data_IF_344052262777
#
_entry.id   IF_344052262777
#
_cell.length_a   1.000
_cell.length_b   1.000
_cell.length_c   1.000
_cell.angle_alpha   90.00
_cell.angle_beta   90.00
_cell.angle_gamma   90.00
#
_symmetry.space_group_name_H-M   'P 1'
#
loop_
_entity.id
_entity.type
_entity.pdbx_description
1 polymer ?
#
# COMPACT_ATOMS: atom_id res chain seq x y z
N UNK A 1 -22.12 4.86 13.97
CA UNK A 1 -20.75 5.48 13.67
C UNK A 1 -20.04 3.85 12.23
N UNK A 2 -19.87 4.36 11.61
CA UNK A 2 -19.27 4.02 10.25
C UNK A 2 -18.26 4.44 9.84
N UNK A 3 -17.24 3.79 11.03
CA UNK A 3 -15.86 3.40 10.83
C UNK A 3 -15.26 3.35 9.41
N UNK A 4 -14.51 4.33 8.52
CA UNK A 4 -14.27 4.81 7.14
C UNK A 4 -12.59 3.59 6.93
N UNK A 5 -13.01 2.60 6.39
CA UNK A 5 -12.02 1.37 6.57
C UNK A 5 -10.87 2.43 5.30
N UNK A 6 -9.70 2.08 5.80
CA UNK A 6 -8.39 2.78 5.63
C UNK A 6 -8.24 1.75 4.52
N UNK A 7 -8.14 2.61 3.52
CA UNK A 7 -6.89 1.85 2.08
C UNK A 7 -5.70 1.97 2.16
N UNK A 8 -4.98 1.18 1.47
CA UNK A 8 -3.60 0.91 1.95
C UNK A 8 -3.26 1.16 0.23
N UNK A 9 -2.33 1.74 -0.25
CA UNK A 9 -2.09 1.81 -1.54
C UNK A 9 -1.09 0.65 -1.94
N UNK A 10 -1.71 0.00 -2.88
CA UNK A 10 -1.01 -1.21 -3.79
C UNK A 10 -0.27 -0.64 -4.87
N UNK A 11 1.12 -0.87 -4.86
CA UNK A 11 1.96 -0.81 -6.30
C UNK A 11 2.28 -1.64 -7.43
N UNK A 12 1.40 -1.74 -7.87
CA UNK A 12 1.17 -2.75 -9.14
C UNK A 12 1.94 -2.72 -10.47
N UNK A 13 3.07 -3.40 -10.83
CA UNK A 13 3.36 -3.67 -12.47
C UNK A 13 2.87 -4.89 -13.04
N UNK A 14 2.30 -4.78 -14.16
CA UNK A 14 1.39 -5.65 -14.78
C UNK A 14 2.26 -5.38 -16.35
N UNK A 15 1.94 -6.36 -17.16
CA UNK A 15 2.12 -6.25 -18.56
C UNK A 15 1.32 -5.33 -19.33
N UNK A 16 1.44 -4.62 -20.75
CA UNK A 16 0.38 -3.26 -21.11
C UNK A 16 -0.83 -3.94 -21.43
N UNK A 17 -0.55 -5.39 -22.06
CA UNK A 17 -1.68 -6.06 -22.66
C UNK A 17 -2.99 -6.35 -21.13
N UNK A 18 -2.31 -6.67 -20.24
CA UNK A 18 -2.99 -7.01 -19.26
C UNK A 18 -4.14 -5.64 -18.51
N UNK A 19 -2.89 -4.00 -18.89
CA UNK A 19 -3.70 -2.81 -18.34
C UNK A 19 -4.75 -2.57 -19.15
N UNK A 20 -4.81 -2.89 -20.58
CA UNK A 20 -5.65 -2.98 -21.81
C UNK A 20 -6.37 -3.59 -21.10
N UNK A 21 -6.49 -5.10 -20.48
CA UNK A 21 -7.10 -6.24 -20.36
C UNK A 21 -8.14 -5.40 -19.06
N UNK A 22 -7.86 -5.46 -18.28
CA UNK A 22 -8.33 -4.66 -17.24
C UNK A 22 -9.21 -3.24 -17.40
N UNK A 23 -8.93 -2.07 -18.01
CA UNK A 23 -9.32 -1.01 -18.88
C UNK A 23 -10.48 -1.60 -19.44
N UNK A 24 -10.81 -2.48 -20.67
CA UNK A 24 -12.05 -2.75 -21.29
C UNK A 24 -13.11 -3.82 -20.60
N UNK A 25 -12.50 -4.37 -19.57
CA UNK A 25 -13.27 -5.23 -18.97
C UNK A 25 -14.02 -4.32 -17.25
N UNK A 26 -13.34 -3.13 -16.89
CA UNK A 26 -13.82 -2.29 -15.77
C UNK A 26 -14.85 -1.54 -16.98
N UNK A 27 -14.60 -1.03 -17.76
CA UNK A 27 -15.28 -0.30 -18.19
C UNK A 27 -16.87 -1.00 -18.63
N UNK A 28 -16.92 -2.04 -19.37
CA UNK A 28 -17.72 -3.08 -19.19
C UNK A 28 -18.65 -3.19 -18.32
N UNK A 29 -17.85 -3.43 -17.11
CA UNK A 29 -18.63 -3.33 -15.73
C UNK A 29 -18.83 -2.52 -14.73
N UNK A 30 -18.72 -1.34 -15.69
CA UNK A 30 -18.94 0.19 -14.78
C UNK A 30 -18.41 0.42 -14.12
N UNK A 31 -17.33 -0.27 -13.60
CA UNK A 31 -16.51 0.26 -12.39
C UNK A 31 -15.32 0.58 -12.26
N UNK A 32 -14.56 0.81 -11.40
CA UNK A 32 -13.27 1.68 -11.42
C UNK A 32 -12.45 0.25 -11.63
N UNK A 33 -11.14 0.67 -12.44
CA UNK A 33 -9.98 -0.38 -12.65
C UNK A 33 -9.72 -0.85 -10.94
N UNK A 34 -9.60 -0.38 -10.08
CA UNK A 34 -9.05 -0.76 -8.58
C UNK A 34 -10.25 -1.23 -7.98
N UNK A 35 -11.69 -1.30 -8.22
CA UNK A 35 -12.71 -1.74 -7.49
C UNK A 35 -13.17 -2.95 -8.40
N UNK A 36 -12.50 -3.20 -9.91
CA UNK A 36 -12.48 -4.54 -10.36
C UNK A 36 -11.44 -5.40 -9.97
N UNK A 37 -10.44 -4.69 -9.60
CA UNK A 37 -9.18 -5.67 -9.21
C UNK A 37 -9.60 -6.04 -7.59
N UNK A 38 -9.90 -4.69 -6.58
CA UNK A 38 -10.40 -5.63 -5.80
C UNK A 38 -11.40 -7.04 -5.46
N UNK A 39 -12.38 -6.86 -6.43
CA UNK A 39 -13.69 -8.24 -6.60
C UNK A 39 -12.84 -9.29 -7.24
N UNK A 40 -12.11 -8.76 -8.19
CA UNK A 40 -11.40 -10.41 -8.56
C UNK A 40 -10.13 -10.99 -7.66
N UNK A 41 -9.73 -10.22 -6.71
CA UNK A 41 -8.55 -10.58 -5.75
C UNK A 41 -9.51 -11.32 -4.77
N UNK A 42 -10.76 -10.71 -4.23
CA UNK A 42 -11.94 -11.20 -3.09
C UNK A 42 -12.62 -12.60 -3.89
N UNK A 43 -12.50 -12.87 -4.86
CA UNK A 43 -13.47 -13.95 -5.42
C UNK A 43 -12.57 -15.37 -6.08
N UNK A 44 -11.10 -14.85 -6.23
CA UNK A 44 -9.73 -15.50 -5.84
C UNK A 44 -9.85 -15.79 -4.70
N UNK A 45 -9.37 -15.58 -3.50
CA UNK A 45 -9.25 -15.52 -2.29
C UNK A 45 -10.57 -16.59 -1.70
N UNK A 46 -11.77 -15.97 -2.16
CA UNK A 46 -12.68 -16.87 -1.94
C UNK A 46 -12.99 -18.45 -2.33
N UNK A 47 -12.34 -18.85 -3.55
CA UNK A 47 -11.87 -20.02 -4.53
C UNK A 47 -11.33 -20.47 -3.44
N UNK A 48 -10.42 -20.14 -2.90
CA UNK A 48 -8.85 -20.40 -2.04
C UNK A 48 -9.37 -21.22 -0.68
N UNK A 49 -10.29 -20.63 -0.59
CA UNK A 49 -11.13 -20.72 1.16
C UNK A 49 -10.09 -19.66 2.11
N UNK A 50 -10.20 -18.47 1.29
CA UNK A 50 -8.97 -17.52 2.55
C UNK A 50 -9.91 -16.62 2.83
N UNK A 51 -10.54 -16.29 4.11
CA UNK A 51 -11.17 -15.74 4.58
C UNK A 51 -10.63 -13.79 4.99
N UNK A 52 -10.34 -13.23 3.99
CA UNK A 52 -9.67 -11.75 4.04
C UNK A 52 -10.24 -10.80 4.79
N UNK A 53 -11.64 -10.91 5.31
CA UNK A 53 -12.44 -10.10 6.70
C UNK A 53 -11.53 -10.56 8.16
N UNK A 54 -10.82 -11.50 8.32
CA UNK A 54 -10.14 -12.36 9.67
C UNK A 54 -8.83 -11.67 9.45
N UNK A 55 -8.17 -11.34 8.06
CA UNK A 55 -6.63 -10.77 8.02
C UNK A 55 -6.44 -9.35 7.97
N UNK A 56 -7.42 -8.29 8.37
CA UNK A 56 -7.06 -7.28 8.53
C UNK A 56 -7.28 -6.89 10.45
N UNK A 57 -5.82 -7.41 10.92
CA UNK A 57 -5.30 -7.03 12.38
C UNK A 57 -5.41 -5.40 12.34
N UNK A 58 -6.47 -5.14 13.49
CA UNK A 58 -6.50 -3.50 13.90
C UNK A 58 -5.73 -2.91 14.40
N UNK A 59 -4.19 -4.04 14.78
CA UNK A 59 -3.19 -3.48 15.47
C UNK A 59 -1.81 -3.42 14.76
N UNK A 60 -1.79 -3.16 13.73
CA UNK A 60 -0.36 -3.14 12.71
C UNK A 60 -0.02 -1.91 11.99
N UNK A 61 -1.15 -0.60 12.49
CA UNK A 61 -0.73 0.45 12.15
C UNK A 61 -0.01 1.21 13.39
N UNK A 62 1.61 0.59 13.60
CA UNK A 62 2.52 1.16 14.41
C UNK A 62 3.21 2.03 13.63
N UNK A 63 2.48 3.32 13.03
CA UNK A 63 3.59 3.75 12.10
C UNK A 63 4.87 4.35 12.98
N UNK A 64 5.86 3.29 12.90
CA UNK A 64 7.85 3.28 13.03
C UNK A 64 7.75 4.83 12.61
N UNK A 65 8.05 5.95 12.87
CA UNK A 65 8.50 6.96 12.17
C UNK A 65 10.32 6.60 12.12
N UNK A 66 10.32 5.95 10.32
CA UNK A 66 11.73 6.05 10.22
C UNK A 66 12.74 6.97 10.56
N UNK A 67 13.24 6.51 12.03
CA UNK A 67 14.15 7.65 12.28
C UNK A 67 15.28 8.01 11.35
N UNK A 68 15.29 9.14 10.32
CA UNK A 68 16.49 9.59 9.79
C UNK A 68 17.51 9.41 9.93
N UNK A 69 18.15 9.49 9.57
CA UNK A 69 20.23 9.12 9.94
C UNK A 69 20.44 10.50 10.70
N UNK A 70 20.78 9.70 12.17
CA UNK A 70 21.39 10.77 13.07
C UNK A 70 22.84 11.65 12.23
N UNK A 71 22.32 12.76 11.91
CA UNK A 71 23.49 13.62 11.27
C UNK A 71 24.11 14.15 12.96
N UNK A 72 24.58 13.24 13.67
CA UNK A 72 25.96 13.88 14.96
C UNK A 72 26.94 14.56 14.38
N UNK A 73 27.01 15.64 13.75
CA UNK A 73 28.45 16.43 13.09
C UNK A 73 28.34 16.96 14.96
N UNK A 74 29.75 16.30 15.17
CA UNK A 74 30.08 16.69 16.54
C UNK A 74 31.05 18.06 16.22
N UNK A 75 30.86 19.22 17.44
CA UNK A 75 32.09 20.42 17.13
C UNK A 75 33.41 19.64 17.35
N UNK A 76 34.46 19.43 16.69
CA UNK A 76 36.09 19.58 17.35
C UNK A 76 36.81 19.87 16.50
N UNK A 77 37.06 21.54 16.72
CA UNK A 77 37.91 21.74 17.51
C UNK A 77 38.17 23.44 17.99
N UNK A 78 39.03 23.79 19.24
CA UNK A 78 39.02 25.01 19.39
C UNK A 78 40.53 25.50 18.46
N UNK A 79 40.17 26.95 18.52
CA UNK A 79 41.71 27.72 18.20
C UNK A 79 42.72 27.35 18.84
N UNK A 80 44.00 28.17 19.00
CA UNK A 80 44.15 29.65 18.06
C UNK A 80 45.90 29.57 16.98
N UNK A 81 45.93 29.60 16.08
CA UNK A 81 47.59 29.73 15.56
C UNK A 81 47.78 31.26 15.11
N UNK A 82 48.41 32.05 16.55
CA UNK A 82 49.74 33.50 16.51
C UNK A 82 49.09 34.67 15.33
#
# INVERSE_FOLDING_TARGET
>A
MTSRRKAVAVNLRIRPEMKRALELAAAKECRSQTSLLEWLLTRHCETLGIDIAGLADPSSDADSPVAGPSKKRSPRNAMPES
#
